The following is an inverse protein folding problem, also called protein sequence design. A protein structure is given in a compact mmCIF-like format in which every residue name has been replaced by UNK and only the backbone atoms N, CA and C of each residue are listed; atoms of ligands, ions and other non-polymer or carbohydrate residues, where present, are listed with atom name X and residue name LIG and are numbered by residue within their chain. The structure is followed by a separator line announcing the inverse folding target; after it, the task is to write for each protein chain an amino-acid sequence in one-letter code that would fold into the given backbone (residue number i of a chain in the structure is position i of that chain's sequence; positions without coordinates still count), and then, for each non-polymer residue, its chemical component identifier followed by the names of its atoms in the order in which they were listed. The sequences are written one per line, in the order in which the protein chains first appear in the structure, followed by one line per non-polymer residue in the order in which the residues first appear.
data_IF_757276625840
#
_entry.id   IF_757276625840
#
_cell.length_a   1.000
_cell.length_b   1.000
_cell.length_c   1.000
_cell.angle_alpha   90.00
_cell.angle_beta   90.00
_cell.angle_gamma   90.00
#
_symmetry.space_group_name_H-M   'P 1'
#
loop_
_entity.id
_entity.type
_entity.pdbx_description
1 polymer ?
#
# COMPACT_ATOMS: atom_id res chain seq x y z
N UNK A 1 27.23 -4.54 2.37
CA UNK A 1 26.39 -5.93 2.45
C UNK A 1 27.42 -5.90 1.36
N UNK A 2 27.33 -5.74 -0.46
CA UNK A 2 27.51 -6.16 -1.51
C UNK A 2 29.52 -6.77 -1.43
N UNK A 3 29.97 -5.48 -0.96
CA UNK A 3 31.35 -5.79 -0.95
C UNK A 3 31.64 -6.94 -0.51
N UNK A 4 31.04 -7.02 0.92
CA UNK A 4 31.40 -8.11 2.12
C UNK A 4 30.82 -9.56 1.59
N UNK A 5 29.74 -9.78 0.71
CA UNK A 5 29.12 -10.88 0.54
C UNK A 5 28.57 -11.45 1.52
N UNK A 6 27.61 -10.24 1.80
CA UNK A 6 26.69 -10.58 3.10
C UNK A 6 25.22 -10.40 2.43
N UNK A 7 24.42 -10.82 2.85
CA UNK A 7 22.85 -10.65 2.68
C UNK A 7 21.85 -9.73 3.03
N UNK A 8 21.10 -8.91 2.70
CA UNK A 8 20.60 -8.19 3.46
C UNK A 8 18.56 -8.28 2.72
N UNK A 9 17.99 -8.29 3.35
CA UNK A 9 16.45 -7.56 3.06
C UNK A 9 15.82 -6.56 4.18
N UNK A 10 15.69 -5.22 3.06
CA UNK A 10 14.72 -4.77 3.93
C UNK A 10 13.29 -4.45 3.29
N UNK A 11 12.31 -3.85 4.10
CA UNK A 11 11.26 -3.08 3.83
C UNK A 11 11.45 -2.49 4.82
N UNK A 12 9.85 -0.98 4.54
CA UNK A 12 9.22 -0.48 4.88
C UNK A 12 7.92 -1.23 5.78
N UNK A 13 7.43 -2.35 5.10
CA UNK A 13 6.38 -3.69 6.13
C UNK A 13 6.82 -4.92 5.83
N UNK A 14 6.79 -5.43 6.51
CA UNK A 14 6.84 -6.86 6.70
C UNK A 14 5.77 -7.72 6.25
N UNK A 15 4.48 -7.34 6.27
CA UNK A 15 3.68 -7.82 6.14
C UNK A 15 2.95 -8.09 4.72
N UNK A 16 3.07 -9.21 4.57
CA UNK A 16 2.81 -10.19 3.22
C UNK A 16 1.69 -9.40 2.65
N UNK A 17 0.40 -9.63 3.18
CA UNK A 17 -0.77 -9.03 2.64
C UNK A 17 -1.14 -7.43 2.13
N UNK A 18 -0.33 -6.76 2.88
CA UNK A 18 0.48 -4.99 2.79
C UNK A 18 0.70 -5.23 1.14
N UNK A 19 2.00 -5.97 0.68
CA UNK A 19 3.08 -5.92 -0.26
C UNK A 19 2.12 -6.77 -1.56
N UNK A 20 0.96 -7.60 -1.15
CA UNK A 20 0.30 -8.02 -2.24
C UNK A 20 -0.40 -7.37 -2.66
N UNK A 21 -1.37 -6.49 -1.55
CA UNK A 21 -1.93 -5.19 -1.80
C UNK A 21 -1.08 -4.09 -2.66
N UNK A 22 -0.01 -4.12 -2.29
CA UNK A 22 0.79 -2.82 -3.02
C UNK A 22 0.73 -3.11 -4.57
N UNK A 23 1.06 -4.75 -4.98
CA UNK A 23 1.16 -5.15 -6.54
C UNK A 23 0.16 -5.21 -7.50
N UNK A 24 -1.28 -5.61 -6.30
CA UNK A 24 -2.70 -5.69 -6.68
C UNK A 24 -2.75 -3.73 -7.47
N UNK A 25 -2.81 -2.98 -6.51
CA UNK A 25 -3.34 -2.38 -6.32
C UNK A 25 -2.46 -1.16 -7.49
N UNK A 26 -1.42 -1.26 -7.70
CA UNK A 26 -0.72 -0.58 -9.01
C UNK A 26 -0.62 -1.58 -10.01
N UNK A 27 -1.22 -2.69 -10.25
CA UNK A 27 -2.10 -3.26 -11.20
C UNK A 27 -2.97 -2.86 -11.51
N UNK A 28 -3.93 -3.21 -11.14
CA UNK A 28 -4.86 -2.31 -11.02
C UNK A 28 -5.44 -1.14 -11.40
N UNK A 29 -4.74 -0.22 -10.95
CA UNK A 29 -4.43 1.47 -11.43
C UNK A 29 -4.00 1.49 -13.27
N UNK A 30 -3.09 0.42 -13.32
CA UNK A 30 -2.50 0.15 -14.86
C UNK A 30 -3.93 -0.09 -16.08
N UNK A 31 -4.72 -0.98 -14.95
CA UNK A 31 -5.84 -1.39 -16.02
C UNK A 31 -7.07 0.01 -16.08
N UNK A 32 -6.88 0.35 -14.84
CA UNK A 32 -8.16 1.80 -14.71
C UNK A 32 -7.23 3.29 -15.61
N UNK A 33 -6.44 3.24 -15.91
CA UNK A 33 -5.58 4.35 -16.53
C UNK A 33 -7.02 4.79 -17.71
N UNK A 34 -7.08 3.74 -18.58
CA UNK A 34 -8.29 3.89 -20.00
C UNK A 34 -9.50 4.42 -19.53
N UNK A 35 -9.81 3.86 -17.87
CA UNK A 35 -11.24 4.41 -17.53
C UNK A 35 -11.42 5.78 -16.75
N UNK A 36 -11.62 6.80 -17.43
CA UNK A 36 -11.57 8.32 -17.21
C UNK A 36 -12.77 8.18 -16.46
N UNK A 37 -14.62 7.26 -16.61
CA UNK A 37 -15.26 7.92 -15.99
C UNK A 37 -15.12 7.31 -14.36
N UNK A 38 -13.96 6.73 -13.93
CA UNK A 38 -13.88 5.98 -12.34
C UNK A 38 -12.56 6.97 -11.91
N UNK A 39 -13.20 7.68 -10.92
CA UNK A 39 -12.25 8.28 -10.03
C UNK A 39 -12.02 7.70 -8.70
N UNK A 40 -10.50 7.55 -7.92
CA UNK A 40 -9.84 7.02 -7.24
C UNK A 40 -9.77 7.70 -5.85
N UNK A 41 -9.74 6.95 -5.04
CA UNK A 41 -10.02 7.74 -3.22
C UNK A 41 -9.34 6.31 -2.68
N UNK A 42 -9.00 6.89 -1.29
CA UNK A 42 -8.13 5.84 -0.42
C UNK A 42 -9.21 6.23 0.86
N UNK A 43 -9.06 4.92 1.72
CA UNK A 43 -9.31 5.55 2.98
C UNK A 43 -8.73 4.39 3.94
N UNK A 44 -8.01 5.61 5.17
CA UNK A 44 -7.07 3.93 5.97
C UNK A 44 -7.78 4.49 7.32
N UNK A 45 -8.06 3.26 8.13
CA UNK A 45 -8.15 3.21 9.61
C UNK A 45 -7.44 2.97 10.39
N UNK A 46 -6.97 3.98 11.42
CA UNK A 46 -5.89 3.01 12.62
C UNK A 46 -6.46 3.75 14.26
N UNK A 47 -5.89 2.78 14.64
CA UNK A 47 -5.94 3.04 16.36
C UNK A 47 -5.91 4.56 16.38
N UNK A 48 -6.57 5.09 17.80
CA UNK A 48 -6.18 6.49 18.28
C UNK A 48 -5.02 6.82 18.53
N UNK A 49 -3.68 6.02 18.67
CA UNK A 49 -2.78 6.85 19.31
C UNK A 49 -1.82 6.69 18.33
N UNK A 50 -2.18 6.19 17.13
CA UNK A 50 -1.42 6.70 15.49
C UNK A 50 -1.34 8.41 15.70
N UNK A 51 -0.08 8.68 15.50
CA UNK A 51 0.06 9.87 15.09
C UNK A 51 0.31 10.11 14.00
N UNK A 52 1.03 9.83 12.62
CA UNK A 52 1.05 10.35 11.63
C UNK A 52 -0.17 9.88 10.69
N UNK A 53 -0.85 10.64 9.50
CA UNK A 53 -1.94 10.64 8.61
C UNK A 53 -1.37 11.53 7.89
N UNK A 54 -1.27 10.85 6.39
CA UNK A 54 -2.24 9.52 6.25
C UNK A 54 -0.98 8.84 6.58
N UNK A 55 -1.28 7.56 7.13
CA UNK A 55 -0.06 6.31 7.20
C UNK A 55 0.98 5.84 5.90
N UNK A 56 1.90 5.72 6.20
CA UNK A 56 2.80 5.31 5.30
C UNK A 56 2.67 4.24 4.25
N UNK A 57 1.73 3.42 4.60
CA UNK A 57 0.45 2.66 3.81
C UNK A 57 0.05 3.35 2.92
N UNK A 58 -0.89 4.26 2.85
CA UNK A 58 -1.66 5.08 2.11
C UNK A 58 -0.91 5.79 1.50
N UNK A 59 0.44 6.43 2.01
CA UNK A 59 0.87 7.07 1.04
C UNK A 59 1.37 6.41 -0.45
N UNK A 60 1.54 4.96 0.05
CA UNK A 60 2.84 3.85 -0.86
C UNK A 60 1.59 3.49 -1.76
N UNK A 61 0.63 3.35 -1.07
CA UNK A 61 -0.59 3.18 -2.46
C UNK A 61 -1.26 4.11 -3.26
N UNK A 62 -1.17 5.48 -3.39
CA UNK A 62 -1.11 6.59 -3.34
C UNK A 62 -0.19 7.02 -4.24
N UNK A 63 1.01 6.86 -3.98
CA UNK A 63 2.36 6.98 -5.16
C UNK A 63 2.24 5.57 -6.25
N UNK A 64 1.93 4.76 -5.82
CA UNK A 64 1.81 3.52 -6.93
C UNK A 64 0.47 3.78 -7.55
N UNK A 65 -0.60 4.59 -6.96
CA UNK A 65 -1.17 4.49 -8.35
C UNK A 65 -0.65 5.96 -9.57
N UNK A 66 -0.69 6.88 -8.64
CA UNK A 66 0.12 7.51 -9.64
C UNK A 66 1.59 7.82 -10.96
N UNK A 67 1.71 6.38 -10.05
CA UNK A 67 2.87 6.18 -10.93
C UNK A 67 1.98 5.03 -12.30
N UNK A 68 0.92 4.98 -12.29
CA UNK A 68 0.51 4.25 -12.87
C UNK A 68 -0.70 5.04 -14.15
N UNK A 69 -1.23 6.31 -13.32
CA UNK A 69 -2.59 6.90 -13.81
C UNK A 69 -2.31 8.43 -13.98
N UNK A 70 -2.33 8.68 -15.58
CA UNK A 70 -1.21 9.76 -15.53
C UNK A 70 -2.26 11.68 -15.26
N UNK A 71 -3.49 11.14 -15.27
CA UNK A 71 -4.24 12.20 -15.06
C UNK A 71 -4.34 12.34 -13.31
N UNK A 72 -3.39 11.62 -12.71
CA UNK A 72 -3.54 11.46 -11.47
C UNK A 72 -2.34 12.42 -11.26
N UNK A 73 -2.24 13.35 -9.98
CA UNK A 73 -0.68 14.08 -10.14
C UNK A 73 -0.14 14.01 -8.64
N UNK A 74 -0.83 13.71 -8.00
CA UNK A 74 -0.45 14.17 -6.46
C UNK A 74 -1.73 13.53 -5.41
N UNK A 75 -1.68 13.62 -4.23
CA UNK A 75 -2.72 13.17 -3.21
C UNK A 75 -2.49 14.43 -1.87
N UNK A 76 -3.83 14.05 -1.40
CA UNK A 76 -3.89 15.13 -0.55
C UNK A 76 -4.77 14.25 0.90
N UNK A 77 -4.84 14.98 2.12
CA UNK A 77 -5.54 14.48 3.31
C UNK A 77 -6.26 15.32 3.85
N UNK A 78 -7.26 15.89 2.37
CA UNK A 78 -8.32 16.69 2.84
C UNK A 78 -9.10 16.35 1.88
N UNK A 79 -10.58 17.21 1.98
CA UNK A 79 -11.75 16.98 1.19
C UNK A 79 -11.24 17.58 -0.43
N UNK A 80 -10.99 17.47 -1.45
CA UNK A 80 -10.59 18.06 -3.00
C UNK A 80 -11.64 17.74 -3.84
N UNK A 81 -11.98 18.61 -4.61
CA UNK A 81 -12.93 18.59 -5.64
C UNK A 81 -11.71 18.47 -7.50
N UNK A 82 -11.08 18.42 -6.62
CA UNK A 82 -9.24 18.94 -7.85
C UNK A 82 -9.37 17.27 -8.46
N UNK A 83 -9.53 16.80 -9.47
CA UNK A 83 -9.99 15.29 -10.18
C UNK A 83 -8.29 15.02 -10.59
N UNK A 84 -7.49 16.03 -10.48
CA UNK A 84 -6.11 15.34 -10.44
C UNK A 84 -5.69 15.11 -9.06
N UNK A 85 -6.15 15.00 -7.89
CA UNK A 85 -5.85 14.73 -6.54
C UNK A 85 -6.46 13.66 -6.61
N UNK A 86 -5.64 12.64 -5.68
CA UNK A 86 -6.05 10.83 -4.68
C UNK A 86 -6.73 11.69 -3.42
N UNK A 87 -7.69 11.62 -2.88
CA UNK A 87 -8.09 12.20 -1.63
C UNK A 87 -7.58 10.71 -0.84
N UNK A 88 -7.05 11.02 0.28
CA UNK A 88 -6.96 10.09 1.32
C UNK A 88 -7.56 10.22 2.69
N UNK A 89 -8.70 9.56 2.87
CA UNK A 89 -8.86 9.68 4.27
C UNK A 89 -8.65 9.08 5.41
N UNK A 90 -8.17 9.46 6.56
CA UNK A 90 -7.09 9.03 7.43
C UNK A 90 -8.33 9.34 8.76
N UNK A 91 -8.59 7.37 9.39
CA UNK A 91 -9.82 7.52 10.51
C UNK A 91 -8.96 7.27 11.19
N UNK A 92 -9.52 7.33 12.57
CA UNK A 92 -8.83 6.87 13.97
C UNK A 92 -9.83 6.31 15.09
N UNK A 93 -9.61 4.93 15.10
CA UNK A 93 -11.00 3.97 15.79
C UNK A 93 -10.27 3.61 17.06
N UNK A 94 -10.25 3.08 17.99
CA UNK A 94 -10.80 2.27 19.12
C UNK A 94 -9.08 2.00 18.94
N UNK A 95 -8.47 0.76 18.62
CA UNK A 95 -7.36 -0.19 18.96
C UNK A 95 -7.15 -1.07 17.11
N UNK A 96 -8.20 -0.59 15.97
CA UNK A 96 -8.26 -0.76 14.80
C UNK A 96 -6.21 -0.78 14.28
N UNK A 97 -5.91 -2.03 13.76
CA UNK A 97 -3.93 -2.24 13.52
C UNK A 97 -3.85 -1.44 12.80
N UNK A 98 -4.80 -1.67 11.86
CA UNK A 98 -4.99 -0.95 10.25
C UNK A 98 -5.72 -1.64 9.22
N UNK A 99 -6.46 -0.61 8.68
CA UNK A 99 -7.36 -1.42 7.25
C UNK A 99 -6.91 -0.04 6.48
N UNK A 100 -6.47 -0.39 4.99
CA UNK A 100 -6.68 0.62 4.06
C UNK A 100 -7.86 -0.17 2.91
N UNK A 101 -7.95 0.60 2.47
CA UNK A 101 -9.26 0.57 0.86
C UNK A 101 -9.04 1.44 0.08
N UNK A 102 -8.75 1.10 -1.20
CA UNK A 102 -8.51 1.66 -2.33
C UNK A 102 -10.03 1.54 -3.30
N UNK A 103 -10.42 2.46 -3.82
CA UNK A 103 -12.19 2.54 -4.02
C UNK A 103 -11.78 3.00 -5.31
N UNK A 104 -12.05 2.48 -6.66
CA UNK A 104 -12.26 3.38 -8.02
C UNK A 104 -13.95 3.14 -8.37
N UNK A 105 -14.72 4.14 -8.49
CA UNK A 105 -15.94 4.52 -8.31
C UNK A 105 -16.19 5.85 -9.01
N UNK A 106 -17.45 5.01 -10.71
CA UNK A 106 -18.02 5.67 -11.27
C UNK A 106 -19.69 6.03 -11.05
N UNK A 107 -20.64 6.49 -11.62
CA UNK A 107 -21.63 6.55 -11.54
C UNK A 107 -22.57 5.53 -11.45
N UNK A 108 -22.24 4.50 -11.82
CA UNK A 108 -23.03 3.19 -11.82
C UNK A 108 -22.22 1.99 -10.84
N UNK A 109 -21.16 1.90 -10.64
CA UNK A 109 -20.71 0.93 -9.99
C UNK A 109 -19.21 0.97 -9.35
N UNK A 110 -18.66 0.11 -8.28
CA UNK A 110 -17.44 0.57 -7.46
C UNK A 110 -16.62 -0.71 -7.47
N UNK A 111 -15.45 -0.35 -7.49
CA UNK A 111 -14.54 -1.87 -7.77
C UNK A 111 -13.63 -0.91 -5.99
N UNK A 112 -13.55 -2.02 -4.85
CA UNK A 112 -12.74 -1.84 -4.17
C UNK A 112 -11.70 -3.00 -3.46
N UNK A 113 -10.19 -2.36 -3.04
CA UNK A 113 -9.20 -3.17 -3.12
C UNK A 113 -8.96 -2.94 -1.79
N UNK A 114 -9.71 -3.87 -0.81
CA UNK A 114 -9.52 -3.97 1.17
C UNK A 114 -8.32 -4.95 1.42
N UNK A 115 -7.48 -4.09 2.32
CA UNK A 115 -6.75 -5.16 3.51
C UNK A 115 -6.93 -4.17 4.62
N UNK A 116 -7.33 -5.78 5.86
CA UNK A 116 -7.56 -5.83 7.00
C UNK A 116 -6.13 -5.93 7.55
N UNK A 117 -5.80 -5.72 8.84
CA UNK A 117 -4.61 -6.39 9.33
C UNK A 117 -5.56 -6.45 10.98
N UNK A 118 -5.68 -8.02 11.20
CA UNK A 118 -6.31 -8.41 12.59
C UNK A 118 -6.07 -8.41 13.83
N UNK A 119 -4.30 -8.81 13.60
CA UNK A 119 -3.64 -8.86 14.56
C UNK A 119 -2.28 -8.18 13.87
N UNK A 120 -1.20 -7.86 14.97
CA UNK A 120 0.18 -7.31 14.41
C UNK A 120 1.17 -8.52 14.38
N UNK A 121 0.49 -9.71 14.31
CA UNK A 121 1.43 -10.76 14.01
C UNK A 121 1.91 -11.50 13.11
N UNK A 122 0.72 -11.09 11.98
CA UNK A 122 1.37 -10.47 10.86
C UNK A 122 2.67 -9.92 10.13
N UNK A 123 3.00 -8.76 10.64
CA UNK A 123 4.06 -8.34 10.60
C UNK A 123 5.19 -9.26 10.92
N UNK A 124 5.63 -9.65 12.12
CA UNK A 124 6.63 -10.61 12.67
C UNK A 124 6.24 -11.98 11.73
N UNK A 125 5.34 -12.50 11.25
CA UNK A 125 5.28 -13.72 10.28
C UNK A 125 6.32 -13.41 8.65
N UNK A 126 5.67 -12.16 8.39
CA UNK A 126 6.28 -11.68 7.42
C UNK A 126 8.15 -11.25 7.32
N UNK A 127 8.43 -10.59 8.39
CA UNK A 127 9.92 -11.30 8.94
C UNK A 127 10.52 -12.22 9.16
N UNK A 128 9.69 -13.27 9.52
CA UNK A 128 10.42 -14.08 9.55
C UNK A 128 10.70 -15.26 8.13
N UNK A 129 9.51 -15.17 7.18
CA UNK A 129 9.40 -15.34 5.69
C UNK A 129 10.75 -14.72 5.30
N UNK A 130 10.67 -13.56 5.14
CA UNK A 130 11.94 -12.58 4.70
C UNK A 130 13.45 -13.06 4.91
N UNK A 131 13.81 -13.89 6.27
CA UNK A 131 15.31 -14.24 7.09
C UNK A 131 15.15 -15.45 6.10
N UNK A 132 13.97 -16.07 6.25
CA UNK A 132 13.61 -17.76 5.54
C UNK A 132 14.06 -17.70 4.39
N UNK A 133 13.92 -16.53 3.37
CA UNK A 133 14.14 -16.09 2.32
C UNK A 133 15.45 -15.92 1.62
N UNK A 134 15.82 -15.49 2.81
CA UNK A 134 17.37 -14.92 2.76
C UNK A 134 18.75 -16.09 2.93
N UNK A 135 18.08 -17.50 3.18
CA UNK A 135 18.92 -18.34 3.59
C UNK A 135 19.79 -18.85 2.45
N UNK A 136 21.10 -19.11 2.32
CA UNK A 136 22.02 -19.25 1.35
C UNK A 136 22.24 -18.48 0.31
N UNK A 137 21.49 -17.16 0.36
CA UNK A 137 21.11 -15.92 -0.53
C UNK A 137 22.51 -14.63 -0.27
N UNK A 138 23.31 -14.15 -1.47
CA UNK A 138 23.68 -12.88 -1.13
C UNK A 138 23.10 -11.71 -1.55
N UNK A 139 23.35 -10.90 -1.43
CA UNK A 139 23.18 -9.38 -2.04
C UNK A 139 22.05 -8.71 -1.21
N UNK A 140 21.02 -7.73 -1.99
CA UNK A 140 20.38 -6.73 -1.45
C UNK A 140 18.76 -7.49 -1.69
N UNK A 141 17.87 -7.50 -1.05
CA UNK A 141 16.42 -8.19 -1.44
C UNK A 141 15.51 -7.06 -0.87
N UNK A 142 14.08 -6.98 -1.38
CA UNK A 142 13.01 -6.47 -0.93
C UNK A 142 11.92 -7.21 -1.28
N UNK A 143 10.76 -6.86 -0.62
CA UNK A 143 9.46 -7.33 -0.57
C UNK A 143 9.23 -7.97 -1.99
N UNK A 144 9.65 -7.12 -3.17
CA UNK A 144 9.47 -7.40 -4.61
C UNK A 144 9.91 -8.85 -5.00
N UNK A 145 11.33 -8.88 -4.35
CA UNK A 145 12.22 -9.97 -4.97
C UNK A 145 11.80 -11.52 -4.12
N UNK A 146 11.08 -11.20 -3.01
CA UNK A 146 10.33 -12.52 -2.56
C UNK A 146 9.04 -12.72 -2.97
N UNK A 147 8.33 -12.02 -3.28
CA UNK A 147 6.96 -12.41 -4.53
C UNK A 147 6.70 -12.40 -5.84
N UNK A 148 7.52 -12.59 -6.33
CA UNK A 148 8.16 -12.66 -7.88
C UNK A 148 7.74 -14.26 -7.82
#
# INVERSE_FOLDING_TARGET
CREKGGALFYASNYCLGVNLMFRLNRRLARMMERFDAYDVRIEEIHHTQKKDAPSGTAITLAEGIISEIGRKTGWVNEPSDDLSQIVVTSLREGAVPGTHTVTYESDDDRIELKHTIKNRRTLALGAVVAAEFLCGKKGVYTMDDLLK
#
